data_IF_807427833646
#
_entry.id   IF_807427833646
#
_cell.length_a   1.000
_cell.length_b   1.000
_cell.length_c   1.000
_cell.angle_alpha   90.00
_cell.angle_beta   90.00
_cell.angle_gamma   90.00
#
_symmetry.space_group_name_H-M   'P 1'
#
loop_
_entity.id
_entity.type
_entity.pdbx_description
1 polymer ?
#
# COMPACT_ATOMS: atom_id res chain seq x y z
N UNK A 1 -3.06 18.39 15.65
CA UNK A 1 -2.84 16.77 15.11
C UNK A 1 -1.31 16.44 15.06
N UNK A 2 -0.91 15.79 16.46
CA UNK A 2 0.81 15.99 16.02
C UNK A 2 1.31 15.19 14.70
N UNK A 3 2.16 15.46 14.17
CA UNK A 3 2.97 14.16 12.86
C UNK A 3 2.68 13.02 13.26
N UNK A 4 3.23 12.36 14.78
CA UNK A 4 2.99 10.94 14.86
C UNK A 4 1.65 10.44 15.02
N UNK A 5 0.29 11.26 15.50
CA UNK A 5 -0.63 10.80 15.62
C UNK A 5 -1.67 10.61 14.32
N UNK A 6 -1.11 11.58 13.50
CA UNK A 6 -1.28 11.83 11.69
C UNK A 6 -1.10 10.22 11.19
N UNK A 7 0.01 9.72 11.30
CA UNK A 7 1.23 8.55 10.96
C UNK A 7 -0.12 7.23 11.28
N UNK A 8 0.20 7.34 12.33
CA UNK A 8 -0.75 6.37 13.06
C UNK A 8 -2.16 5.99 12.69
N UNK A 9 -2.66 6.79 12.43
CA UNK A 9 -3.78 7.52 12.06
C UNK A 9 -3.86 6.54 10.48
N UNK A 10 -2.91 7.02 9.49
CA UNK A 10 -2.98 6.88 8.09
C UNK A 10 -3.09 5.30 8.42
N UNK A 11 -1.82 4.50 9.40
CA UNK A 11 -1.38 2.99 9.54
C UNK A 11 -2.62 2.43 10.02
N UNK A 12 -3.42 2.56 10.66
CA UNK A 12 -4.37 2.33 11.21
C UNK A 12 -5.89 1.61 10.06
N UNK A 13 -5.71 3.02 9.21
CA UNK A 13 -6.51 2.94 8.32
C UNK A 13 -6.36 2.02 6.57
N UNK A 14 -5.27 2.06 6.57
CA UNK A 14 -4.51 1.50 5.41
C UNK A 14 -4.39 -0.38 5.70
N UNK A 15 -3.67 -0.05 7.31
CA UNK A 15 -3.73 -1.66 7.44
C UNK A 15 -4.48 -2.93 7.03
N UNK A 16 -6.31 -2.46 6.78
CA UNK A 16 -6.94 -3.79 6.61
C UNK A 16 -7.10 -3.52 5.03
N UNK A 17 -6.48 -2.69 3.62
CA UNK A 17 -6.37 -3.06 2.70
C UNK A 17 -5.42 -3.81 2.20
N UNK A 18 -4.34 -3.99 3.28
CA UNK A 18 -3.85 -5.50 2.36
C UNK A 18 -4.38 -6.44 2.52
N UNK A 19 -3.98 -6.88 0.86
CA UNK A 19 -4.84 -8.38 1.22
C UNK A 19 -3.64 -9.22 -0.56
N UNK A 20 -3.98 -10.29 -0.31
CA UNK A 20 -3.22 -10.96 -1.50
C UNK A 20 -3.56 -11.12 -3.30
N UNK A 21 -2.64 -10.53 -3.65
CA UNK A 21 -2.77 -10.01 -5.37
C UNK A 21 -1.99 -10.96 -6.31
N UNK A 22 -2.20 -11.64 -6.43
CA UNK A 22 -1.71 -13.21 -7.84
C UNK A 22 -1.07 -12.09 -8.94
N UNK A 23 0.41 -12.07 -9.09
CA UNK A 23 0.65 -11.58 -10.48
C UNK A 23 1.28 -12.75 -11.24
N UNK A 24 1.72 -11.93 -12.51
CA UNK A 24 2.88 -12.98 -13.35
C UNK A 24 4.08 -13.75 -12.47
N UNK A 25 4.34 -12.88 -11.34
CA UNK A 25 5.92 -13.63 -11.01
C UNK A 25 5.26 -13.88 -9.83
N UNK A 26 4.24 -14.27 -9.16
CA UNK A 26 3.49 -15.16 -8.00
C UNK A 26 3.09 -14.60 -7.16
N UNK A 27 2.54 -14.25 -5.85
CA UNK A 27 1.33 -13.76 -4.63
C UNK A 27 2.53 -12.91 -4.47
N UNK A 28 1.59 -11.33 -4.32
CA UNK A 28 2.32 -10.41 -3.81
C UNK A 28 0.97 -10.01 -2.38
N UNK A 29 1.89 -9.24 -1.84
CA UNK A 29 1.01 -8.70 -0.30
C UNK A 29 0.94 -7.32 -0.41
N UNK A 30 -0.44 -6.33 -0.36
CA UNK A 30 -0.36 -4.94 -0.73
C UNK A 30 -1.29 -4.81 -1.10
N UNK A 31 -1.58 -3.47 -1.27
CA UNK A 31 -2.66 -2.28 -1.57
C UNK A 31 -2.29 -1.36 -2.99
N UNK A 32 -3.28 -1.20 -3.67
CA UNK A 32 -3.14 -0.11 -4.41
C UNK A 32 -3.63 1.52 -4.43
N UNK A 33 -2.75 2.33 -4.71
CA UNK A 33 -3.25 4.09 -4.85
C UNK A 33 -4.95 3.46 -5.12
N UNK A 34 -5.31 3.10 -5.80
CA UNK A 34 -7.23 2.94 -5.97
C UNK A 34 -7.91 2.89 -4.89
N UNK A 35 -7.29 1.84 -3.89
CA UNK A 35 -7.58 1.23 -2.95
C UNK A 35 -7.34 2.69 -1.05
N UNK A 36 -6.70 2.95 -1.44
CA UNK A 36 -6.11 4.41 -0.64
C UNK A 36 -7.02 5.59 -0.63
N UNK A 37 -7.28 6.00 -2.11
CA UNK A 37 -7.96 6.90 -2.49
C UNK A 37 -9.83 6.90 -2.33
N UNK A 38 -9.69 5.20 -2.49
CA UNK A 38 -11.32 4.69 -1.71
C UNK A 38 -11.60 5.45 -0.25
N UNK A 39 -10.60 4.57 0.42
CA UNK A 39 -10.30 4.64 2.17
C UNK A 39 -10.22 5.99 2.00
N UNK A 40 -9.51 7.09 1.85
CA UNK A 40 -9.31 8.60 1.99
C UNK A 40 -10.50 9.53 1.30
N UNK A 41 -11.01 9.47 0.51
CA UNK A 41 -11.91 10.10 -0.44
C UNK A 41 -11.43 10.73 -1.43
N UNK A 42 -10.05 10.73 -1.75
CA UNK A 42 -9.37 11.47 -3.00
C UNK A 42 -7.82 11.15 -3.43
N UNK A 43 -7.86 11.38 -4.58
CA UNK A 43 -6.02 10.92 -5.01
C UNK A 43 -5.55 11.76 -4.05
N UNK A 44 -5.70 13.28 -3.71
CA UNK A 44 -4.89 14.25 -3.28
C UNK A 44 -3.92 13.54 -1.78
N UNK A 45 -5.08 13.05 -1.27
CA UNK A 45 -5.35 12.65 -0.12
C UNK A 45 -4.41 11.76 0.35
N UNK A 46 -4.83 10.43 -0.93
CA UNK A 46 -3.78 9.27 -0.99
C UNK A 46 -2.71 9.63 -1.40
N UNK A 47 -2.10 10.76 -2.02
CA UNK A 47 -0.76 11.17 -2.92
C UNK A 47 -0.19 11.75 -1.57
N UNK A 48 -0.55 12.37 -0.47
CA UNK A 48 0.01 13.07 0.87
C UNK A 48 0.23 11.81 1.73
N UNK A 49 -0.40 11.08 2.03
CA UNK A 49 -0.35 9.73 2.59
C UNK A 49 0.25 9.06 2.43
N UNK A 50 0.58 8.67 0.89
CA UNK A 50 1.63 7.74 0.79
C UNK A 50 3.48 8.82 0.52
N UNK A 51 3.36 10.14 0.34
CA UNK A 51 4.27 10.79 0.76
C UNK A 51 4.92 10.94 2.27
N UNK A 52 3.98 10.76 3.20
CA UNK A 52 4.06 11.01 4.47
C UNK A 52 4.74 9.56 4.88
N UNK A 53 3.72 8.79 4.65
CA UNK A 53 4.46 7.00 5.13
C UNK A 53 5.85 7.00 4.35
N UNK A 54 5.95 7.10 3.27
CA UNK A 54 7.23 7.32 2.59
C UNK A 54 8.40 7.92 3.25
N UNK A 55 8.30 9.05 3.85
CA UNK A 55 9.12 9.99 4.54
C UNK A 55 9.42 9.58 5.70
N UNK A 56 8.40 8.68 6.39
CA UNK A 56 8.79 7.53 7.72
C UNK A 56 9.28 6.50 7.65
N UNK A 57 9.99 6.44 6.53
CA UNK A 57 10.48 4.73 5.66
C UNK A 57 9.15 3.87 6.52
N UNK A 58 7.90 3.73 6.39
CA UNK A 58 6.94 3.00 7.20
C UNK A 58 5.82 2.55 5.62
N UNK A 59 6.72 2.67 4.16
CA UNK A 59 5.64 2.33 3.16
C UNK A 59 6.94 1.55 1.88
N UNK A 60 6.78 -0.02 1.97
CA UNK A 60 7.50 -0.09 0.45
C UNK A 60 6.27 0.05 -0.73
N UNK A 61 6.83 -0.06 -1.67
CA UNK A 61 6.77 0.01 -3.16
C UNK A 61 6.75 -0.64 -3.91
N UNK A 62 6.24 -1.50 -5.17
CA UNK A 62 7.05 -2.59 -5.58
C UNK A 62 6.63 -2.59 -7.02
N UNK A 63 6.99 -2.66 -8.02
CA UNK A 63 6.31 -2.64 -9.34
C UNK A 63 5.68 -4.51 -9.51
N UNK A 64 4.61 -4.42 -9.61
CA UNK A 64 3.65 -5.94 -9.87
C UNK A 64 3.09 -5.54 -11.42
N UNK A 65 3.82 -6.97 -12.15
CA UNK A 65 2.86 -7.14 -13.23
C UNK A 65 1.38 -8.29 -13.27
N UNK A 66 0.24 -8.34 -13.42
CA UNK A 66 -0.89 -9.28 -13.23
C UNK A 66 -0.50 -10.16 -15.02
N UNK A 67 -0.69 -9.36 -16.00
CA UNK A 67 -0.69 -9.98 -17.51
C UNK A 67 0.51 -9.92 -18.22
N UNK A 68 1.06 -10.94 -19.55
CA UNK A 68 1.75 -10.64 -20.34
C UNK A 68 0.83 -10.02 -21.27
N UNK A 69 2.28 -8.82 -20.94
CA UNK A 69 2.23 -7.26 -22.44
C UNK A 69 0.90 -6.10 -21.61
N UNK A 70 0.94 -6.49 -20.27
CA UNK A 70 0.26 -5.31 -19.62
C UNK A 70 1.12 -5.01 -18.48
N UNK A 71 0.93 -3.14 -18.46
CA UNK A 71 1.63 -2.28 -17.72
C UNK A 71 2.02 -2.63 -16.29
N UNK A 72 2.98 -2.36 -16.11
CA UNK A 72 3.64 -2.62 -14.45
C UNK A 72 2.72 -1.42 -13.30
N UNK A 73 1.80 -2.35 -12.30
CA UNK A 73 1.59 -1.23 -11.45
C UNK A 73 2.30 -1.42 -9.98
N UNK A 74 1.91 -0.29 -9.21
CA UNK A 74 2.59 0.19 -8.23
C UNK A 74 1.94 -0.59 -7.13
N UNK A 75 2.37 -1.53 -6.38
CA UNK A 75 1.50 -2.45 -4.93
C UNK A 75 2.68 -1.47 -4.05
N UNK A 76 1.74 -0.90 -2.81
CA UNK A 76 2.11 -0.46 -1.75
C UNK A 76 1.90 -1.71 -0.74
N UNK A 77 3.18 -1.59 0.10
CA UNK A 77 2.99 -2.47 1.51
C UNK A 77 3.66 -1.68 2.51
N UNK A 78 2.78 -1.26 3.60
CA UNK A 78 3.30 -0.99 4.91
C UNK A 78 4.82 -1.81 5.76
N UNK A 79 5.20 -1.35 6.29
CA UNK A 79 6.84 -1.91 6.75
C UNK A 79 6.56 -2.74 7.95
N UNK A 80 6.75 -3.39 8.02
CA UNK A 80 6.31 -4.83 9.42
C UNK A 80 4.68 -5.37 9.06
N UNK A 81 4.59 -5.51 7.94
CA UNK A 81 2.82 -6.17 7.66
C UNK A 81 3.50 -7.14 6.48
N UNK A 82 3.87 -8.00 6.87
CA UNK A 82 4.29 -9.15 6.07
C UNK A 82 3.10 -10.16 5.26
N UNK A 83 2.84 -10.68 4.38
CA UNK A 83 1.95 -11.70 4.00
C UNK A 83 2.17 -12.70 4.97
N UNK A 84 1.40 -13.41 5.51
CA UNK A 84 0.65 -14.36 6.36
C UNK A 84 1.91 -15.53 5.95
N UNK A 85 3.05 -16.51 6.91
CA UNK A 85 3.59 -17.18 5.97
C UNK A 85 3.10 -18.46 6.15
N UNK A 86 2.39 -19.00 5.38
CA UNK A 86 1.69 -20.23 5.34
C UNK A 86 2.78 -21.32 5.06
N UNK A 87 2.63 -21.64 6.46
CA UNK A 87 3.69 -23.09 7.24
C UNK A 87 2.58 -24.09 6.77
#
# INVERSE_FOLDING_TARGET
MTQSTYIQTLVSKLQPLHRAHKTMYGQKFGFFVSDITSELGSLDKASKAIMALSLENLLMAEFVVFKRNEDAHTLYRLVGHEAPSAH
#
